data_IF_228659273457
#
_entry.id   IF_228659273457
#
_cell.length_a   1.000
_cell.length_b   1.000
_cell.length_c   1.000
_cell.angle_alpha   90.00
_cell.angle_beta   90.00
_cell.angle_gamma   90.00
#
_symmetry.space_group_name_H-M   'P 1'
#
loop_
_entity.id
_entity.type
_entity.pdbx_description
1 polymer ?
#
# COMPACT_ATOMS: atom_id res chain seq x y z
N UNK A 1 26.02 29.38 -37.12
CA UNK A 1 25.13 29.04 -36.49
C UNK A 1 25.67 29.05 -35.00
N UNK A 2 24.38 29.88 -34.60
CA UNK A 2 24.44 30.74 -32.92
C UNK A 2 25.19 29.76 -31.96
N UNK A 3 26.13 30.30 -30.93
CA UNK A 3 26.70 29.91 -29.71
C UNK A 3 25.59 29.49 -28.91
N UNK A 4 24.43 29.98 -28.79
CA UNK A 4 23.25 29.96 -28.16
C UNK A 4 22.77 28.35 -28.03
N UNK A 5 22.54 27.79 -29.64
CA UNK A 5 21.92 26.96 -29.97
C UNK A 5 23.07 25.47 -29.77
N UNK A 6 24.17 26.15 -29.39
CA UNK A 6 25.16 24.84 -28.92
C UNK A 6 25.19 24.62 -27.71
N UNK A 7 24.73 25.39 -26.79
CA UNK A 7 24.39 25.16 -25.32
C UNK A 7 23.42 24.69 -24.73
N UNK A 8 22.29 24.84 -25.39
CA UNK A 8 21.12 24.46 -25.23
C UNK A 8 20.54 22.78 -25.40
N UNK A 9 21.26 22.80 -26.69
CA UNK A 9 21.15 20.98 -27.37
C UNK A 9 21.42 19.96 -25.68
N UNK A 10 22.54 20.15 -25.11
CA UNK A 10 22.93 19.14 -24.54
C UNK A 10 21.88 19.04 -23.00
N UNK A 11 21.37 20.37 -22.90
CA UNK A 11 20.54 20.67 -21.82
C UNK A 11 18.93 19.86 -21.67
N UNK A 12 18.53 19.96 -23.27
CA UNK A 12 17.11 19.64 -23.67
C UNK A 12 17.45 17.75 -23.86
N UNK A 13 18.49 17.24 -24.10
CA UNK A 13 18.88 16.04 -23.86
C UNK A 13 18.68 15.23 -23.02
N UNK A 14 19.45 15.82 -22.10
CA UNK A 14 19.57 15.61 -20.07
C UNK A 14 18.17 15.79 -19.67
N UNK A 15 17.48 16.37 -20.14
CA UNK A 15 15.79 16.42 -19.53
C UNK A 15 14.95 15.67 -20.28
N UNK A 16 15.35 15.27 -21.69
CA UNK A 16 14.43 13.93 -22.49
C UNK A 16 14.95 13.12 -22.04
N UNK A 17 16.44 12.66 -21.53
CA UNK A 17 16.36 11.37 -21.38
C UNK A 17 16.26 10.52 -19.61
N UNK A 18 15.77 11.68 -18.88
CA UNK A 18 15.27 11.38 -17.42
C UNK A 18 13.38 10.35 -17.55
N UNK A 19 12.74 11.56 -18.13
CA UNK A 19 11.31 10.51 -18.60
C UNK A 19 11.14 9.28 -19.21
N UNK A 20 12.58 9.43 -19.99
CA UNK A 20 12.44 7.90 -21.03
C UNK A 20 13.39 7.03 -20.58
N UNK A 21 13.95 7.27 -19.44
CA UNK A 21 15.24 6.37 -18.86
C UNK A 21 13.60 5.50 -17.53
N UNK A 22 12.84 6.54 -17.04
CA UNK A 22 11.86 5.98 -15.72
C UNK A 22 10.83 5.10 -16.54
N UNK A 23 10.75 5.17 -17.98
CA UNK A 23 9.59 4.58 -18.64
C UNK A 23 9.68 3.63 -19.02
N UNK A 24 11.33 3.27 -19.44
CA UNK A 24 11.94 2.09 -20.27
C UNK A 24 12.15 1.03 -18.49
N UNK A 25 11.99 1.84 -17.46
CA UNK A 25 12.34 0.87 -15.96
C UNK A 25 10.75 0.33 -15.82
N UNK A 26 9.69 1.02 -16.14
CA UNK A 26 8.33 0.36 -15.99
C UNK A 26 7.79 -0.41 -16.93
N UNK A 27 8.51 -0.52 -18.11
CA UNK A 27 7.88 -1.45 -19.11
C UNK A 27 8.91 -2.81 -19.20
N UNK A 28 9.89 -2.47 -18.67
CA UNK A 28 10.90 -3.93 -18.75
C UNK A 28 11.85 -3.64 -17.52
N UNK A 29 11.46 -3.02 -16.92
CA UNK A 29 11.43 -3.99 -15.27
C UNK A 29 11.01 -4.82 -14.88
N UNK A 30 11.71 -5.75 -14.63
CA UNK A 30 11.39 -7.20 -14.62
C UNK A 30 10.41 -7.43 -13.10
N UNK A 31 9.78 -7.74 -12.85
CA UNK A 31 8.58 -7.68 -12.09
C UNK A 31 9.11 -8.65 -11.06
N UNK A 32 9.94 -8.03 -9.96
CA UNK A 32 10.02 -8.88 -9.11
C UNK A 32 9.01 -10.43 -9.00
N UNK A 33 9.30 -11.13 -8.44
CA UNK A 33 8.15 -12.29 -8.22
C UNK A 33 7.90 -11.54 -6.62
N UNK A 34 6.21 -11.44 -6.28
CA UNK A 34 6.25 -10.93 -5.41
C UNK A 34 6.25 -11.97 -4.26
N UNK A 35 6.57 -12.22 -2.94
CA UNK A 35 6.29 -13.12 -2.21
C UNK A 35 5.27 -13.77 -2.27
N UNK A 36 5.21 -14.87 -1.70
CA UNK A 36 3.97 -15.76 -1.55
C UNK A 36 2.93 -14.87 -0.35
N UNK A 37 1.89 -14.40 -0.32
CA UNK A 37 0.96 -13.54 0.81
C UNK A 37 1.54 -14.21 2.31
N UNK A 38 2.18 -13.40 3.35
CA UNK A 38 2.55 -13.70 4.17
C UNK A 38 0.82 -13.71 5.23
N UNK A 39 0.77 -14.80 5.70
CA UNK A 39 -0.20 -15.27 6.83
C UNK A 39 0.25 -15.90 8.14
N UNK A 40 -1.38 -14.98 9.14
CA UNK A 40 -0.61 -15.55 10.59
C UNK A 40 -2.08 -16.15 10.89
N UNK A 41 -2.12 -17.22 11.79
CA UNK A 41 -3.16 -17.73 12.13
C UNK A 41 -3.84 -17.21 13.55
N UNK A 42 -4.96 -16.47 13.26
CA UNK A 42 -5.99 -16.55 15.15
C UNK A 42 -6.52 -17.63 15.85
N UNK A 43 -6.01 -18.31 16.51
CA UNK A 43 -6.49 -19.52 17.15
C UNK A 43 -8.07 -18.91 17.34
N UNK A 44 -9.24 -20.03 17.44
CA UNK A 44 -10.44 -19.79 18.48
C UNK A 44 -10.38 -19.38 19.45
N UNK A 45 -11.52 -18.53 19.95
CA UNK A 45 -11.49 -17.86 21.29
C UNK A 45 -12.10 -17.01 21.49
N UNK A 46 -12.38 -16.11 22.10
CA UNK A 46 -13.28 -14.84 22.50
C UNK A 46 -11.90 -13.63 22.46
N UNK A 47 -12.79 -12.61 21.87
CA UNK A 47 -11.91 -11.69 21.18
C UNK A 47 -12.83 -10.47 22.07
N UNK A 48 -12.14 -9.33 22.39
CA UNK A 48 -13.09 -8.20 22.82
C UNK A 48 -12.65 -6.91 21.74
N UNK A 49 -13.44 -6.22 21.15
CA UNK A 49 -12.95 -5.28 20.13
C UNK A 49 -14.01 -3.94 20.43
N UNK A 50 -13.28 -2.65 20.12
CA UNK A 50 -14.41 -1.48 20.03
C UNK A 50 -15.28 -1.59 19.02
N UNK A 51 -16.78 -1.58 19.35
CA UNK A 51 -17.76 -1.27 18.19
C UNK A 51 -17.00 0.24 17.09
N UNK A 52 -17.53 -0.49 15.86
CA UNK A 52 -17.08 0.62 14.82
C UNK A 52 -18.04 2.03 14.94
N UNK A 53 -17.72 2.81 14.45
CA UNK A 53 -18.45 4.22 14.59
C UNK A 53 -17.98 5.58 15.77
N UNK A 54 -18.18 6.79 15.72
CA UNK A 54 -18.12 7.96 16.63
C UNK A 54 -18.81 7.66 17.83
N UNK A 55 -18.60 7.86 19.05
CA UNK A 55 -19.27 7.57 20.07
C UNK A 55 -19.14 9.06 21.29
N UNK A 56 -20.19 9.62 21.49
CA UNK A 56 -20.22 10.39 22.39
C UNK A 56 -20.95 10.57 23.34
N UNK A 57 -20.45 11.44 24.67
CA UNK A 57 -20.86 11.65 26.01
C UNK A 57 -20.70 12.76 26.43
N UNK A 58 -21.92 13.39 26.77
CA UNK A 58 -22.27 14.57 26.82
C UNK A 58 -21.98 15.61 25.54
N UNK A 59 -21.73 15.00 24.49
CA UNK A 59 -20.84 15.88 23.31
C UNK A 59 -19.90 16.05 23.36
N UNK A 60 -19.29 15.04 24.33
CA UNK A 60 -17.36 15.02 24.20
C UNK A 60 -17.15 13.73 23.45
N UNK A 61 -16.10 13.10 23.13
CA UNK A 61 -15.63 12.11 22.07
C UNK A 61 -15.29 11.31 23.68
N UNK A 62 -16.02 9.95 23.45
CA UNK A 62 -16.08 9.10 24.24
C UNK A 62 -15.39 7.71 24.08
N UNK A 63 -14.22 6.87 24.54
CA UNK A 63 -13.91 5.83 23.85
C UNK A 63 -15.32 4.86 23.68
N UNK A 64 -15.02 4.13 22.50
CA UNK A 64 -16.29 3.25 21.83
C UNK A 64 -16.41 1.97 23.11
N UNK A 65 -17.50 1.44 22.99
CA UNK A 65 -18.47 -0.16 23.62
C UNK A 65 -17.55 -0.86 23.12
N UNK A 66 -17.20 -1.55 23.66
CA UNK A 66 -16.31 -2.85 23.66
C UNK A 66 -17.32 -4.17 23.23
N UNK A 67 -17.32 -4.86 22.65
CA UNK A 67 -18.13 -5.80 22.21
C UNK A 67 -17.03 -7.33 22.36
N UNK A 68 -17.76 -8.10 23.04
CA UNK A 68 -17.10 -9.44 22.88
C UNK A 68 -17.49 -10.33 21.89
N UNK A 69 -16.98 -11.29 21.25
CA UNK A 69 -17.45 -12.25 19.99
C UNK A 69 -16.18 -13.64 20.24
N UNK A 70 -17.24 -14.60 19.74
CA UNK A 70 -16.45 -15.72 20.02
C UNK A 70 -16.17 -16.18 18.40
N UNK A 71 -14.78 -16.03 18.40
CA UNK A 71 -14.53 -17.13 16.94
C UNK A 71 -14.81 -18.92 17.30
N UNK A 72 -15.30 -19.20 16.65
CA UNK A 72 -15.49 -20.96 16.68
C UNK A 72 -14.71 -21.77 16.01
N UNK A 73 -14.24 -21.27 15.54
CA UNK A 73 -12.60 -21.80 14.60
C UNK A 73 -11.65 -20.79 14.33
N UNK A 74 -10.62 -20.88 14.20
CA UNK A 74 -9.13 -19.91 13.91
C UNK A 74 -9.80 -19.23 12.77
N UNK A 75 -8.70 -18.70 12.29
CA UNK A 75 -9.30 -17.28 11.25
C UNK A 75 -7.54 -17.21 10.92
N UNK A 76 -7.39 -17.20 9.19
CA UNK A 76 -6.19 -17.08 8.83
C UNK A 76 -5.95 -15.70 8.27
N UNK A 77 -5.27 -14.98 8.85
CA UNK A 77 -5.31 -13.33 7.86
C UNK A 77 -3.60 -12.96 6.87
N UNK A 78 -3.76 -12.25 6.31
CA UNK A 78 -2.70 -11.41 6.39
C UNK A 78 -1.95 -10.56 7.27
N UNK A 79 -0.58 -11.42 7.10
CA UNK A 79 0.39 -10.17 7.91
C UNK A 79 0.63 -8.65 8.32
N UNK A 80 0.42 -8.67 7.12
CA UNK A 80 0.31 -6.78 6.60
C UNK A 80 -0.70 -6.61 5.51
N UNK A 81 -1.39 -5.63 5.97
CA UNK A 81 -1.82 -4.34 4.94
C UNK A 81 -1.89 -5.12 3.99
N UNK A 82 -2.58 -5.16 2.49
CA UNK A 82 -2.73 -5.32 1.62
C UNK A 82 -2.57 -3.63 0.72
N UNK A 83 -1.09 -4.35 0.21
CA UNK A 83 -0.35 -2.68 -0.29
C UNK A 83 -0.68 -2.40 -2.14
N UNK A 84 0.14 -1.56 -2.72
CA UNK A 84 -0.30 -1.35 -4.34
C UNK A 84 -0.25 -2.50 -5.03
N UNK A 85 1.07 -3.39 -4.50
CA UNK A 85 2.17 -4.60 -5.18
C UNK A 85 1.12 -5.84 -5.60
N UNK A 86 0.70 -6.29 -4.09
CA UNK A 86 -0.33 -7.01 -3.93
C UNK A 86 -1.46 -6.92 -4.25
N UNK A 87 -2.38 -5.94 -4.47
CA UNK A 87 -3.59 -5.45 -5.34
C UNK A 87 -3.33 -5.25 -6.89
N UNK A 88 -2.01 -5.53 -6.96
CA UNK A 88 -1.47 -5.38 -9.03
C UNK A 88 -1.54 -6.67 -9.47
N UNK A 89 -0.95 -7.40 -8.25
CA UNK A 89 -1.09 -8.50 -8.65
C UNK A 89 -2.68 -9.10 -8.80
N UNK A 90 -3.55 -9.10 -8.34
CA UNK A 90 -5.00 -9.28 -8.18
C UNK A 90 -5.52 -8.95 -9.24
N UNK A 91 -5.43 -7.71 -9.80
CA UNK A 91 -6.44 -7.12 -10.85
C UNK A 91 -5.40 -7.30 -12.34
#
# INVERSE_FOLDING_TARGET
MSLFILKVLPVALAAAAVPVGLSLQAVFGDRQPHPVAMTVVLLSGSITYPTPGEFLKEGRPQGNPRLERQLDRPLEIMAYQVGAADYADCV
#
